data_IF_952111725221
#
_entry.id   IF_952111725221
#
_cell.length_a   1.000
_cell.length_b   1.000
_cell.length_c   1.000
_cell.angle_alpha   90.00
_cell.angle_beta   90.00
_cell.angle_gamma   90.00
#
_symmetry.space_group_name_H-M   'P 1'
#
loop_
_entity.id
_entity.type
_entity.pdbx_description
1 polymer ?
#
# COMPACT_ATOMS: atom_id res chain seq x y z
N UNK A 1 -4.88 17.47 33.33
CA UNK A 1 -5.32 17.70 32.15
C UNK A 1 -6.54 16.54 31.98
N UNK A 2 -7.69 16.85 32.09
CA UNK A 2 -9.08 15.54 31.99
C UNK A 2 -9.74 15.35 31.02
N UNK A 3 -9.78 15.77 29.80
CA UNK A 3 -10.25 15.51 28.42
C UNK A 3 -10.25 14.25 28.30
N UNK A 4 -10.94 13.38 27.36
CA UNK A 4 -10.57 12.57 26.36
C UNK A 4 -10.24 12.71 25.16
N UNK A 5 -9.54 11.61 24.48
CA UNK A 5 -8.56 11.86 23.20
C UNK A 5 -10.12 12.03 22.05
N UNK A 6 -10.88 11.07 22.29
CA UNK A 6 -12.00 11.32 21.19
C UNK A 6 -12.51 13.01 21.25
N UNK A 7 -12.23 13.89 22.19
CA UNK A 7 -12.35 15.55 21.80
C UNK A 7 -12.04 15.75 20.21
N UNK A 8 -12.85 16.48 19.57
CA UNK A 8 -12.82 16.56 18.37
C UNK A 8 -12.50 18.57 18.43
N UNK A 9 -11.64 18.39 17.51
CA UNK A 9 -10.57 19.83 17.38
C UNK A 9 -10.58 19.95 15.89
N UNK A 10 -10.01 21.28 15.72
CA UNK A 10 -10.11 22.19 14.40
C UNK A 10 -8.68 22.44 13.97
N UNK A 11 -8.27 22.25 12.70
CA UNK A 11 -7.18 22.87 12.56
C UNK A 11 -7.01 23.39 11.22
N UNK A 12 -5.82 24.51 10.78
CA UNK A 12 -5.51 24.35 9.40
C UNK A 12 -4.12 23.21 9.18
N UNK A 13 -4.04 22.61 7.74
CA UNK A 13 -3.39 22.05 7.14
C UNK A 13 -2.97 22.08 6.11
N UNK A 14 -1.71 22.47 6.08
CA UNK A 14 -1.06 22.97 4.26
C UNK A 14 0.11 22.07 4.04
N UNK A 15 -0.21 21.56 3.12
CA UNK A 15 0.76 19.96 2.86
C UNK A 15 0.59 20.57 1.09
N UNK A 16 2.15 20.01 0.06
CA UNK A 16 1.90 19.85 -1.03
C UNK A 16 1.35 18.68 -1.90
N UNK A 17 1.24 18.53 -2.89
CA UNK A 17 0.34 17.09 -3.82
C UNK A 17 1.28 15.89 -3.66
N UNK A 18 2.68 16.20 -3.51
CA UNK A 18 3.54 15.33 -3.25
C UNK A 18 3.15 14.09 -1.89
N UNK A 19 3.23 15.18 -1.00
CA UNK A 19 3.21 14.71 0.82
C UNK A 19 1.92 14.23 0.84
N UNK A 20 0.96 14.59 0.41
CA UNK A 20 -0.62 14.69 0.21
C UNK A 20 -1.13 13.09 -0.07
N UNK A 21 -0.34 12.79 -1.22
CA UNK A 21 -0.39 11.87 -2.02
C UNK A 21 0.01 10.54 -1.16
N UNK A 22 1.60 10.84 -0.52
CA UNK A 22 2.17 9.55 0.54
C UNK A 22 1.50 9.65 1.86
N UNK A 23 0.66 10.53 2.58
CA UNK A 23 -0.34 10.37 3.51
C UNK A 23 -1.66 9.83 2.96
N UNK A 24 -2.03 10.19 2.12
CA UNK A 24 -3.43 9.40 0.97
C UNK A 24 -2.45 7.74 1.54
N UNK A 25 -1.91 7.77 0.74
CA UNK A 25 -1.00 6.16 0.80
C UNK A 25 -1.06 5.18 1.49
N UNK A 26 -0.47 5.91 2.92
CA UNK A 26 -0.46 5.60 4.09
C UNK A 26 -1.26 4.98 5.04
N UNK A 27 -2.60 6.44 4.95
CA UNK A 27 -4.11 6.51 5.85
C UNK A 27 -5.12 5.70 4.79
N UNK A 28 -5.17 5.76 3.82
CA UNK A 28 -6.33 4.97 3.25
C UNK A 28 -5.98 3.19 3.38
N UNK A 29 -4.83 2.96 3.87
CA UNK A 29 -4.25 1.35 4.14
C UNK A 29 -5.27 0.17 5.19
N UNK A 30 -5.64 -0.37 4.67
CA UNK A 30 -6.44 -1.59 5.51
C UNK A 30 -5.67 -1.30 7.26
N UNK A 31 -4.37 -1.34 7.18
CA UNK A 31 -3.96 -1.64 8.59
C UNK A 31 -3.94 -0.67 9.05
N UNK A 32 -4.91 1.07 8.40
CA UNK A 32 -4.90 2.18 9.46
C UNK A 32 -5.97 2.20 9.78
N UNK A 33 -5.85 2.88 11.28
CA UNK A 33 -7.15 3.36 12.11
C UNK A 33 -8.23 3.48 11.37
N UNK A 34 -9.65 3.29 11.38
CA UNK A 34 -10.45 3.69 10.68
C UNK A 34 -10.97 5.12 10.51
N UNK A 35 -10.59 5.88 11.85
CA UNK A 35 -10.93 7.15 11.70
C UNK A 35 -10.20 8.25 10.90
N UNK A 36 -8.78 7.66 10.71
CA UNK A 36 -7.93 8.59 10.09
C UNK A 36 -8.18 7.86 8.12
N UNK A 37 -8.96 6.71 8.15
CA UNK A 37 -8.72 6.32 7.12
C UNK A 37 -9.91 7.22 6.49
N UNK A 38 -10.92 6.95 6.90
CA UNK A 38 -12.52 7.81 6.62
C UNK A 38 -12.03 9.59 6.23
N UNK A 39 -11.16 9.77 6.82
CA UNK A 39 -10.80 11.26 6.41
C UNK A 39 -9.56 11.46 5.30
N UNK A 40 -8.96 9.88 5.00
CA UNK A 40 -8.05 9.99 4.00
C UNK A 40 -8.89 9.46 2.80
N UNK A 41 -10.08 8.59 2.41
CA UNK A 41 -10.79 8.44 2.29
C UNK A 41 -11.72 9.70 1.23
N UNK A 42 -12.15 10.81 1.82
CA UNK A 42 -12.36 12.06 1.33
C UNK A 42 -11.72 12.98 1.16
N UNK A 43 -10.02 13.02 1.29
CA UNK A 43 -9.06 13.37 0.56
C UNK A 43 -8.52 13.21 -0.85
N UNK A 44 -8.56 11.87 -0.63
CA UNK A 44 -8.55 11.28 -2.47
C UNK A 44 -9.80 11.79 -3.22
N UNK A 45 -10.66 11.95 -2.66
CA UNK A 45 -12.12 11.86 -3.78
C UNK A 45 -11.94 13.86 -3.97
N UNK A 46 -11.30 14.40 -3.04
CA UNK A 46 -11.11 15.65 -3.76
C UNK A 46 -9.58 15.83 -4.44
N UNK A 47 -8.93 15.08 -4.72
CA UNK A 47 -7.40 15.18 -5.15
C UNK A 47 -7.77 14.46 -6.69
N UNK A 48 -8.66 13.49 -6.75
CA UNK A 48 -9.74 12.86 -8.15
C UNK A 48 -10.31 13.74 -8.85
N UNK A 49 -10.84 15.15 -7.92
CA UNK A 49 -11.99 16.01 -8.94
C UNK A 49 -10.68 17.18 -9.39
N UNK A 50 -9.79 17.58 -8.51
CA UNK A 50 -9.22 18.84 -8.20
C UNK A 50 -8.03 18.20 -9.34
N UNK A 51 -7.00 16.91 -9.54
CA UNK A 51 -5.94 16.80 -10.07
C UNK A 51 -6.14 15.33 -10.59
N UNK A 52 -7.28 15.18 -12.04
CA UNK A 52 -7.56 13.36 -12.02
C UNK A 52 -6.47 13.36 -12.67
N UNK A 53 -5.41 13.52 -13.75
CA UNK A 53 -4.39 13.00 -14.26
C UNK A 53 -3.19 12.47 -13.46
N UNK A 54 -3.13 13.44 -12.42
CA UNK A 54 -2.34 12.68 -11.07
C UNK A 54 -2.68 11.70 -10.41
N UNK A 55 -3.86 11.84 -10.10
CA UNK A 55 -4.75 10.93 -9.47
C UNK A 55 -5.17 9.71 -9.83
N UNK A 56 -4.91 9.56 -11.11
CA UNK A 56 -4.98 8.48 -11.98
C UNK A 56 -3.52 7.80 -12.04
N UNK A 57 -2.91 8.71 -12.75
CA UNK A 57 -1.42 7.84 -11.97
C UNK A 57 -0.90 7.48 -10.25
N UNK A 58 -1.14 8.35 -9.70
CA UNK A 58 -1.05 7.34 -8.34
C UNK A 58 -2.04 6.56 -7.70
N UNK A 59 -3.64 6.04 -7.99
CA UNK A 59 -3.51 4.50 -8.52
C UNK A 59 -2.98 3.87 -8.98
N UNK A 60 -2.76 3.53 -10.54
CA UNK A 60 -2.10 3.00 -11.16
C UNK A 60 -0.87 2.54 -11.02
N UNK A 61 0.41 3.32 -10.29
CA UNK A 61 1.50 3.08 -9.77
C UNK A 61 1.85 2.82 -8.28
N UNK A 62 0.40 3.30 -7.69
CA UNK A 62 0.97 2.94 -6.20
C UNK A 62 0.09 2.51 -5.26
N UNK A 63 -1.21 2.61 -5.73
CA UNK A 63 -2.29 2.03 -5.18
C UNK A 63 -2.62 0.17 -5.92
N UNK A 64 -2.77 0.27 -6.98
CA UNK A 64 -2.91 -0.53 -7.33
C UNK A 64 -1.15 -1.68 -8.05
N UNK A 65 -0.60 -1.01 -8.23
CA UNK A 65 1.02 -0.93 -7.90
C UNK A 65 1.41 -1.66 -6.84
N UNK A 66 2.38 -2.57 -7.40
CA UNK A 66 3.14 -3.52 -6.14
C UNK A 66 4.65 -3.27 -6.15
N UNK A 67 5.42 -3.46 -5.22
CA UNK A 67 6.68 -2.84 -4.90
C UNK A 67 7.40 -4.50 -4.40
N UNK A 68 8.14 -5.26 -5.64
CA UNK A 68 8.80 -6.50 -5.23
C UNK A 68 9.91 -6.04 -4.66
N UNK A 69 10.53 -6.84 -3.57
CA UNK A 69 12.19 -6.46 -3.49
C UNK A 69 13.27 -7.64 -3.99
N UNK A 70 14.28 -7.05 -4.48
CA UNK A 70 15.22 -8.16 -5.27
C UNK A 70 15.31 -9.08 -5.32
N UNK A 71 15.19 -9.55 -4.39
CA UNK A 71 14.76 -11.39 -4.32
C UNK A 71 13.80 -11.80 -4.66
N UNK A 72 12.71 -10.90 -4.52
CA UNK A 72 11.22 -11.09 -4.66
C UNK A 72 11.46 -11.16 -6.31
N UNK A 73 12.21 -10.60 -6.76
CA UNK A 73 12.02 -10.43 -8.03
C UNK A 73 12.80 -10.98 -9.29
N UNK A 74 13.98 -11.88 -8.37
CA UNK A 74 14.21 -13.05 -9.01
C UNK A 74 13.56 -14.22 -9.16
N UNK A 75 12.86 -14.80 -7.49
CA UNK A 75 12.04 -15.56 -7.41
C UNK A 75 10.55 -15.50 -8.93
N UNK A 76 10.21 -14.40 -8.93
CA UNK A 76 9.44 -14.20 -9.78
C UNK A 76 10.19 -14.61 -11.46
N UNK A 77 11.43 -14.24 -11.70
CA UNK A 77 11.74 -14.73 -13.32
C UNK A 77 12.14 -15.22 -12.91
N UNK A 78 12.59 -16.33 -12.05
CA UNK A 78 12.86 -17.92 -12.19
C UNK A 78 11.64 -19.02 -12.49
N UNK A 79 10.27 -18.55 -11.65
CA UNK A 79 9.01 -18.96 -12.04
C UNK A 79 8.52 -18.61 -13.46
N UNK A 80 8.45 -17.17 -14.12
CA UNK A 80 8.49 -17.43 -15.24
C UNK A 80 9.16 -17.97 -16.27
N UNK A 81 10.56 -18.64 -16.12
CA UNK A 81 11.34 -19.64 -17.01
C UNK A 81 10.75 -20.28 -16.83
N UNK A 82 10.01 -21.29 -16.13
CA UNK A 82 9.24 -22.54 -15.72
C UNK A 82 9.75 -23.33 -14.43
N UNK A 83 10.64 -22.46 -13.80
CA UNK A 83 11.05 -23.14 -12.97
C UNK A 83 10.08 -23.44 -11.34
N UNK A 84 10.19 -24.54 -10.79
CA UNK A 84 9.45 -24.92 -9.42
C UNK A 84 10.46 -24.18 -8.43
N UNK A 85 9.60 -22.90 -7.96
CA UNK A 85 10.62 -22.85 -6.70
C UNK A 85 9.86 -22.79 -5.84
N UNK A 86 9.54 -23.23 -4.83
CA UNK A 86 9.37 -23.13 -3.36
C UNK A 86 9.70 -22.75 -2.50
N UNK A 87 9.55 -22.69 -0.91
CA UNK A 87 9.96 -21.71 -0.09
C UNK A 87 11.30 -21.87 0.01
N UNK A 88 11.63 -23.32 0.71
CA UNK A 88 13.46 -23.58 0.62
C UNK A 88 14.40 -23.12 -0.33
N UNK A 89 13.52 -23.24 -1.94
CA UNK A 89 14.43 -22.90 -2.59
C UNK A 89 14.42 -21.27 -3.53
N UNK A 90 13.53 -20.72 -2.65
CA UNK A 90 13.15 -19.08 -2.88
C UNK A 90 14.62 -18.10 -2.47
N UNK A 91 15.05 -18.38 -1.47
CA UNK A 91 16.06 -17.51 -0.79
C UNK A 91 15.31 -16.33 0.30
N UNK A 92 14.02 -17.05 0.44
CA UNK A 92 13.31 -15.94 1.13
C UNK A 92 12.76 -16.16 2.50
N UNK A 93 12.80 -15.07 3.52
CA UNK A 93 12.02 -15.39 4.40
C UNK A 93 11.15 -15.54 4.57
N UNK A 94 10.62 -16.51 5.34
CA UNK A 94 9.27 -17.71 5.14
C UNK A 94 8.05 -16.24 5.32
N UNK A 95 8.32 -15.32 5.91
CA UNK A 95 7.01 -14.12 5.73
C UNK A 95 6.89 -13.13 4.19
N UNK A 96 8.47 -13.07 3.91
CA UNK A 96 8.31 -12.42 2.58
C UNK A 96 8.18 -13.35 1.64
N UNK A 97 8.35 -14.90 1.61
CA UNK A 97 7.99 -15.40 0.89
C UNK A 97 5.74 -15.93 0.55
N UNK A 98 5.26 -15.28 1.84
CA UNK A 98 4.34 -15.52 2.17
C UNK A 98 3.49 -13.89 0.94
N UNK A 99 4.28 -13.45 1.70
CA UNK A 99 3.95 -11.30 0.58
C UNK A 99 3.75 -11.68 0.00
N UNK A 100 4.73 -12.21 -1.21
CA UNK A 100 5.41 -12.39 -2.76
C UNK A 100 3.78 -12.94 -3.02
N UNK A 101 3.59 -14.39 -2.10
CA UNK A 101 2.54 -15.09 -2.92
C UNK A 101 1.39 -14.48 -2.78
N UNK A 102 0.97 -13.77 -1.84
CA UNK A 102 -0.53 -13.19 -1.46
C UNK A 102 -0.19 -11.80 -2.97
N UNK A 103 0.64 -11.29 -2.95
CA UNK A 103 1.02 -10.39 -3.80
C UNK A 103 0.88 -10.60 -5.50
N UNK A 104 1.33 -12.20 -5.93
CA UNK A 104 0.50 -12.70 -6.90
C UNK A 104 -0.37 -13.03 -6.91
N UNK A 105 -1.12 -13.42 -5.78
CA UNK A 105 -2.82 -14.04 -5.92
C UNK A 105 -2.43 -15.76 -6.12
N UNK A 106 -1.08 -15.82 -5.42
CA UNK A 106 -1.05 -17.50 -5.28
C UNK A 106 -1.63 -17.95 -3.89
N UNK A 107 -2.02 -19.51 -3.71
CA UNK A 107 -2.42 -19.83 -2.45
C UNK A 107 -1.49 -20.59 -1.89
N UNK A 108 -1.86 -19.94 -0.52
CA UNK A 108 -0.73 -19.96 0.51
C UNK A 108 -0.05 -21.32 0.70
N UNK A 109 1.36 -22.22 0.45
CA UNK A 109 1.72 -23.64 0.65
C UNK A 109 1.47 -23.34 2.23
N UNK A 110 0.99 -24.72 2.67
CA UNK A 110 0.24 -25.71 3.98
C UNK A 110 1.82 -25.92 4.58
#
# INVERSE_FOLDING_TARGET
>A
MVLPLASYTQWYWKIDLHNLLHFIALRADPHAQHEIRAYAEVLARIVEQWVPLTAAAFRDYRVEGAALSGKGLQVVRRMLAGETVDAAGSGLAAREWRELRILLGLPAED
#
